data_IF_471031214784
#
_entry.id   IF_471031214784
#
_cell.length_a   1.000
_cell.length_b   1.000
_cell.length_c   1.000
_cell.angle_alpha   90.00
_cell.angle_beta   90.00
_cell.angle_gamma   90.00
#
_symmetry.space_group_name_H-M   'P 1'
#
loop_
_entity.id
_entity.type
_entity.pdbx_description
1 polymer ?
#
# COMPACT_ATOMS: atom_id res chain seq x y z
N UNK A 1 40.98 -14.30 -23.51
CA UNK A 1 41.43 -13.58 -22.44
C UNK A 1 40.43 -11.87 -22.17
N UNK A 2 41.06 -11.55 -23.30
CA UNK A 2 40.72 -9.67 -23.76
C UNK A 2 39.04 -9.77 -24.12
N UNK A 3 38.32 -10.73 -24.64
CA UNK A 3 37.07 -10.38 -24.88
C UNK A 3 36.01 -10.87 -23.27
N UNK A 4 36.81 -11.77 -22.48
CA UNK A 4 36.59 -12.27 -20.78
C UNK A 4 36.46 -10.72 -20.08
N UNK A 5 37.43 -10.13 -19.97
CA UNK A 5 37.77 -8.68 -19.59
C UNK A 5 37.11 -7.66 -20.06
N UNK A 6 36.63 -7.65 -21.42
CA UNK A 6 35.66 -6.16 -21.58
C UNK A 6 34.26 -6.71 -21.08
N UNK A 7 33.82 -7.62 -21.05
CA UNK A 7 32.41 -7.81 -20.51
C UNK A 7 32.45 -7.56 -19.21
N UNK A 8 33.95 -8.04 -18.32
CA UNK A 8 33.39 -8.01 -16.51
C UNK A 8 34.08 -6.29 -16.80
N UNK A 9 34.46 -5.93 -17.33
CA UNK A 9 34.45 -4.06 -17.43
C UNK A 9 32.78 -3.52 -17.32
N UNK A 10 32.38 -4.54 -18.58
CA UNK A 10 31.09 -3.68 -19.14
C UNK A 10 30.23 -3.89 -17.57
N UNK A 11 29.77 -4.82 -17.35
CA UNK A 11 29.29 -5.59 -16.31
C UNK A 11 30.20 -4.74 -15.23
N UNK A 12 31.27 -3.84 -14.76
CA UNK A 12 31.38 -3.42 -13.72
C UNK A 12 31.80 -1.26 -13.55
N UNK A 13 31.05 -0.88 -14.95
CA UNK A 13 30.56 -0.08 -15.56
C UNK A 13 29.11 0.75 -14.83
N UNK A 14 29.01 1.84 -14.78
CA UNK A 14 28.25 2.99 -13.83
C UNK A 14 26.70 2.33 -14.86
N UNK A 15 27.09 1.86 -15.93
CA UNK A 15 26.00 1.76 -16.97
C UNK A 15 25.51 0.29 -16.53
N UNK A 16 26.21 -0.67 -16.14
CA UNK A 16 26.09 -2.38 -16.02
C UNK A 16 25.47 -2.27 -14.47
N UNK A 17 26.05 -1.50 -13.44
CA UNK A 17 24.85 -1.38 -12.14
C UNK A 17 23.38 -0.90 -12.78
N UNK A 18 23.51 0.04 -13.22
CA UNK A 18 22.26 0.78 -13.83
C UNK A 18 21.21 -0.47 -14.22
N UNK A 19 21.82 -1.13 -15.41
CA UNK A 19 20.73 -2.11 -16.08
C UNK A 19 20.51 -3.45 -15.11
N UNK A 20 21.80 -3.55 -14.31
CA UNK A 20 21.38 -4.41 -13.10
C UNK A 20 19.86 -4.24 -12.27
N UNK A 21 19.74 -2.80 -12.14
CA UNK A 21 19.07 -2.69 -10.48
C UNK A 21 17.70 -2.51 -12.02
N UNK A 22 17.75 -1.75 -12.91
CA UNK A 22 16.40 -2.30 -13.93
C UNK A 22 16.19 -3.54 -14.40
N UNK A 23 16.82 -4.38 -14.09
CA UNK A 23 16.52 -5.94 -13.95
C UNK A 23 15.69 -6.69 -12.83
N UNK A 24 16.28 -5.93 -11.97
CA UNK A 24 15.64 -6.44 -10.53
C UNK A 24 14.01 -6.19 -10.96
N UNK A 25 13.68 -4.34 -11.16
CA UNK A 25 12.50 -4.39 -11.02
C UNK A 25 11.36 -4.82 -12.33
N UNK A 26 12.00 -5.35 -13.26
CA UNK A 26 10.71 -6.54 -14.11
C UNK A 26 10.67 -7.09 -13.61
N UNK A 27 11.04 -8.48 -12.66
CA UNK A 27 10.55 -9.34 -11.38
C UNK A 27 9.20 -8.83 -10.91
N UNK A 28 9.12 -7.02 -10.62
CA UNK A 28 8.19 -6.73 -9.19
C UNK A 28 7.37 -5.83 -10.28
N UNK A 29 7.36 -5.59 -11.80
CA UNK A 29 7.01 -5.06 -12.08
C UNK A 29 5.08 -5.15 -11.92
N UNK A 30 4.92 -6.46 -12.24
CA UNK A 30 3.57 -6.72 -11.88
C UNK A 30 2.48 -6.60 -10.59
N UNK A 31 3.53 -6.62 -9.43
CA UNK A 31 2.55 -6.31 -8.42
C UNK A 31 3.04 -4.82 -7.68
N UNK A 32 3.85 -4.69 -8.34
CA UNK A 32 4.14 -2.83 -8.20
C UNK A 32 2.92 -2.28 -8.92
N UNK A 33 2.90 -2.49 -9.96
CA UNK A 33 1.62 -2.07 -10.87
C UNK A 33 0.13 -2.49 -9.96
N UNK A 34 0.03 -3.42 -9.74
CA UNK A 34 -1.20 -3.99 -9.02
C UNK A 34 -1.53 -2.89 -7.67
N UNK A 35 -0.18 -3.19 -6.87
CA UNK A 35 -0.03 -1.78 -5.91
C UNK A 35 -0.45 -0.47 -6.06
N UNK A 36 0.05 -0.11 -6.84
CA UNK A 36 -0.19 1.18 -7.12
C UNK A 36 -1.67 1.39 -7.92
N UNK A 37 -2.42 0.79 -8.63
CA UNK A 37 -3.58 0.48 -8.97
C UNK A 37 -4.47 0.44 -7.28
N UNK A 38 -4.75 -0.18 -6.44
CA UNK A 38 -5.06 -0.36 -5.50
C UNK A 38 -4.43 0.96 -4.64
N UNK A 39 -3.66 0.90 -4.29
CA UNK A 39 -3.84 2.42 -3.42
C UNK A 39 -4.43 3.71 -4.28
N UNK A 40 -4.07 3.99 -5.30
CA UNK A 40 -4.65 4.62 -5.94
C UNK A 40 -6.57 4.99 -6.30
N UNK A 41 -7.23 3.69 -5.82
CA UNK A 41 -8.64 3.27 -5.54
C UNK A 41 -8.69 3.36 -4.50
N UNK A 42 -7.79 3.25 -3.20
CA UNK A 42 -8.58 3.69 -2.27
C UNK A 42 -8.24 4.87 -1.63
N UNK A 43 -7.13 6.03 -2.32
CA UNK A 43 -6.97 7.51 -2.10
C UNK A 43 -8.53 7.55 -2.72
N UNK A 44 -8.64 7.53 -4.14
CA UNK A 44 -9.99 8.27 -4.95
C UNK A 44 -11.24 8.15 -4.18
N UNK A 45 -11.65 6.56 -3.69
CA UNK A 45 -12.59 6.20 -2.79
C UNK A 45 -12.78 7.09 -1.49
N UNK A 46 -11.34 7.51 -0.79
CA UNK A 46 -11.52 7.76 0.31
C UNK A 46 -11.40 9.72 0.03
N UNK A 47 -11.58 10.16 -0.89
CA UNK A 47 -11.74 11.80 -1.00
C UNK A 47 -13.07 11.62 -1.66
N UNK A 48 -13.68 10.81 -2.29
CA UNK A 48 -15.06 10.83 -3.05
C UNK A 48 -16.33 10.81 -1.06
N UNK A 49 -16.19 9.17 -0.56
CA UNK A 49 -16.31 9.46 0.82
C UNK A 49 -16.00 10.67 1.74
N UNK A 50 -15.33 11.46 2.04
CA UNK A 50 -15.13 12.97 2.10
C UNK A 50 -15.72 13.80 2.19
N UNK A 51 -15.97 13.81 0.98
CA UNK A 51 -16.46 14.93 0.00
C UNK A 51 -17.84 14.87 0.53
N UNK A 52 -18.92 13.34 0.71
CA UNK A 52 -19.95 12.96 0.50
C UNK A 52 -20.36 13.61 2.10
N UNK A 53 -19.39 13.32 3.26
CA UNK A 53 -19.92 13.93 4.35
C UNK A 53 -19.31 14.93 5.00
N UNK A 54 -18.85 15.65 3.92
CA UNK A 54 -18.35 17.25 4.07
C UNK A 54 -17.54 17.31 5.09
N UNK A 55 -16.57 16.31 5.16
CA UNK A 55 -15.07 16.54 5.81
C UNK A 55 -14.12 17.09 5.36
N UNK A 56 -13.25 18.02 5.28
CA UNK A 56 -12.63 18.40 4.81
C UNK A 56 -11.46 17.41 4.49
N UNK A 57 -10.94 17.39 3.11
CA UNK A 57 -9.11 16.80 2.55
C UNK A 57 -8.46 17.34 2.89
N UNK A 58 -7.75 17.59 4.28
CA UNK A 58 -6.18 17.53 4.17
C UNK A 58 -5.39 17.34 3.54
N UNK A 59 -4.21 18.37 3.37
CA UNK A 59 -3.04 17.90 2.76
C UNK A 59 -2.67 16.51 3.73
N UNK A 60 -2.64 16.36 4.97
CA UNK A 60 -2.44 15.36 5.56
C UNK A 60 -2.57 14.04 5.08
N UNK A 61 -3.61 13.82 4.99
CA UNK A 61 -4.84 12.37 4.15
C UNK A 61 -3.64 12.54 3.40
N UNK A 62 -3.15 13.11 2.05
CA UNK A 62 -2.76 12.86 1.36
C UNK A 62 -0.68 12.35 1.21
N UNK A 63 -0.76 12.91 2.49
CA UNK A 63 0.72 12.58 2.61
C UNK A 63 0.74 10.75 3.59
N UNK A 64 -0.36 10.85 4.03
CA UNK A 64 -0.34 9.49 4.78
C UNK A 64 -0.50 8.54 3.90
N UNK A 65 -1.70 8.66 2.14
CA UNK A 65 -1.53 7.75 1.33
C UNK A 65 -0.03 7.89 0.33
N UNK A 66 0.81 8.67 0.39
CA UNK A 66 2.04 8.67 0.13
C UNK A 66 3.09 7.96 0.94
N UNK A 67 2.83 8.05 2.37
CA UNK A 67 3.75 7.36 2.97
C UNK A 67 3.19 5.74 2.99
N UNK A 68 2.28 5.53 3.21
CA UNK A 68 1.73 4.42 2.83
C UNK A 68 2.47 3.56 1.63
N UNK A 69 2.48 4.22 0.54
CA UNK A 69 2.66 3.65 -0.82
C UNK A 69 4.37 3.67 -1.09
N UNK A 70 5.24 4.46 -0.44
CA UNK A 70 6.33 4.56 -0.04
C UNK A 70 6.80 2.96 1.12
N UNK A 71 6.26 2.84 1.94
CA UNK A 71 6.50 1.77 2.56
C UNK A 71 6.48 0.91 2.17
N UNK A 72 4.88 0.36 2.11
CA UNK A 72 4.27 -1.01 1.02
C UNK A 72 5.37 -1.02 -0.61
N UNK A 73 6.14 -0.15 -1.27
CA UNK A 73 7.02 -0.24 -2.15
C UNK A 73 8.39 -1.17 -1.55
N UNK A 74 8.77 -0.24 0.08
CA UNK A 74 9.71 -0.19 0.10
C UNK A 74 9.81 -2.13 0.90
N UNK A 75 9.07 -2.02 1.69
CA UNK A 75 9.05 -3.58 2.35
C UNK A 75 8.62 -4.49 1.31
N UNK A 76 8.28 -4.58 -0.01
CA UNK A 76 7.66 -5.69 -1.02
C UNK A 76 9.26 -5.82 -1.83
N UNK A 77 10.27 -4.61 -1.88
CA UNK A 77 11.12 -4.65 -2.40
C UNK A 77 12.27 -5.42 -1.34
N UNK A 78 12.44 -4.54 -0.39
CA UNK A 78 13.33 -5.53 0.62
C UNK A 78 13.24 -6.84 1.19
N UNK A 79 11.87 -7.74 0.80
CA UNK A 79 11.59 -8.61 0.86
C UNK A 79 11.97 -9.70 -0.51
N UNK A 80 11.87 -8.96 -1.32
CA UNK A 80 12.29 -9.65 -2.67
C UNK A 80 13.89 -9.66 -2.60
N UNK A 81 14.17 -8.58 -2.89
CA UNK A 81 16.34 -8.79 -2.10
C UNK A 81 16.27 -9.87 -1.17
N UNK A 82 15.89 -9.74 -0.15
CA UNK A 82 16.26 -10.87 0.94
C UNK A 82 16.11 -12.16 0.62
N UNK A 83 15.08 -12.51 -0.12
CA UNK A 83 14.97 -13.78 -0.84
C UNK A 83 15.78 -13.94 -1.83
N UNK A 84 15.90 -13.22 -2.83
CA UNK A 84 17.18 -13.63 -3.55
C UNK A 84 18.53 -13.39 -2.91
N UNK A 85 19.49 -12.78 -2.06
CA UNK A 85 20.50 -12.75 -1.45
C UNK A 85 19.80 -14.04 -0.78
N UNK A 86 19.32 -14.98 -0.04
CA UNK A 86 18.98 -16.20 0.63
C UNK A 86 18.74 -17.68 -0.35
N UNK A 87 18.66 -17.00 -1.60
CA UNK A 87 18.57 -17.99 -2.34
C UNK A 87 17.28 -19.05 -2.49
N UNK A 88 16.25 -18.19 -1.65
CA UNK A 88 14.71 -19.06 -1.01
C UNK A 88 13.78 -19.11 -2.43
N UNK A 89 14.05 -19.97 -3.44
CA UNK A 89 13.33 -20.40 -4.37
C UNK A 89 11.64 -20.63 -4.66
N UNK A 90 11.56 -21.80 -3.27
CA UNK A 90 10.61 -22.57 -2.88
C UNK A 90 9.14 -21.66 -2.48
N UNK A 91 9.39 -20.34 -1.81
CA UNK A 91 8.41 -19.76 -0.95
C UNK A 91 8.69 -18.34 -2.28
N UNK A 92 7.34 -17.59 -2.76
CA UNK A 92 7.50 -15.81 -3.38
C UNK A 92 7.37 -15.17 -1.85
N UNK A 93 7.84 -14.78 -0.82
CA UNK A 93 7.87 -14.28 0.31
C UNK A 93 7.08 -12.64 -0.58
N UNK A 94 7.96 -12.01 -1.10
CA UNK A 94 7.07 -10.67 -1.66
C UNK A 94 5.93 -10.98 -2.10
N UNK A 95 5.60 -11.65 -2.89
CA UNK A 95 3.94 -11.98 -3.42
C UNK A 95 3.18 -11.89 -1.93
N UNK A 96 3.26 -12.74 -1.43
CA UNK A 96 2.65 -13.55 -0.34
C UNK A 96 2.21 -11.48 0.64
N UNK A 97 3.65 -10.88 1.10
CA UNK A 97 3.02 -10.01 1.69
C UNK A 97 2.63 -8.92 0.67
N UNK A 98 2.69 -8.71 -0.46
CA UNK A 98 1.99 -8.05 -1.35
C UNK A 98 0.53 -8.33 -1.45
N UNK A 99 -0.37 -9.53 -1.37
CA UNK A 99 -1.17 -10.25 -1.62
C UNK A 99 -2.28 -9.83 -0.02
N UNK A 100 -1.12 -9.80 1.07
CA UNK A 100 -1.45 -9.16 2.26
C UNK A 100 -1.90 -7.68 2.57
N UNK A 101 -0.90 -6.98 1.75
CA UNK A 101 -1.03 -5.32 1.36
C UNK A 101 -2.29 -5.15 0.67
N UNK A 102 -2.30 -6.12 -0.31
CA UNK A 102 -3.94 -5.80 -1.17
C UNK A 102 -5.24 -5.71 -0.62
N UNK A 103 -5.04 -7.03 0.48
CA UNK A 103 -6.48 -7.60 1.51
C UNK A 103 -6.60 -6.07 2.02
N UNK A 104 -5.68 -6.02 2.90
CA UNK A 104 -6.14 -4.38 3.89
C UNK A 104 -6.07 -3.05 2.80
N UNK A 105 -5.74 -3.06 2.03
CA UNK A 105 -6.68 -2.47 0.78
C UNK A 105 -7.74 -2.21 0.52
N UNK A 106 -7.82 -3.29 0.37
CA UNK A 106 -9.28 -4.15 -0.46
C UNK A 106 -10.45 -3.59 0.93
N UNK A 107 -10.64 -3.99 2.49
CA UNK A 107 -10.69 -3.41 2.86
C UNK A 107 -11.07 -2.27 3.25
N UNK A 108 -9.90 -1.18 3.12
CA UNK A 108 -9.96 0.01 2.87
C UNK A 108 -10.96 0.85 1.84
N UNK A 109 -11.03 0.06 0.94
CA UNK A 109 -11.92 0.46 -0.05
C UNK A 109 -12.98 0.37 0.15
N UNK A 110 -13.68 -1.06 0.93
CA UNK A 110 -14.95 -1.15 1.20
C UNK A 110 -15.35 -0.57 2.43
N UNK A 111 -14.86 0.07 3.09
CA UNK A 111 -14.96 0.85 4.22
C UNK A 111 -15.37 2.53 4.01
N UNK A 112 -14.51 2.93 2.78
CA UNK A 112 -15.24 4.12 2.06
C UNK A 112 -16.09 3.75 1.36
N UNK A 113 -16.20 2.55 0.15
CA UNK A 113 -17.97 2.42 -0.28
C UNK A 113 -19.18 2.57 0.81
N UNK A 114 -18.84 1.78 2.13
CA UNK A 114 -19.96 1.80 2.74
C UNK A 114 -20.19 3.08 3.66
N UNK A 115 -19.33 3.78 2.85
CA UNK A 115 -19.47 5.88 3.75
C UNK A 115 -20.39 6.23 2.56
N UNK A 116 -20.13 5.75 1.30
CA UNK A 116 -20.15 6.10 0.09
C UNK A 116 -21.83 5.95 -0.15
N UNK A 117 -21.97 4.57 -0.04
CA UNK A 117 -22.93 3.92 -0.61
C UNK A 117 -23.90 4.04 0.84
N UNK A 118 -23.95 4.12 1.52
CA UNK A 118 -24.91 3.92 2.85
C UNK A 118 -25.74 2.43 2.67
N UNK A 119 -25.30 1.57 1.81
CA UNK A 119 -26.00 -0.40 1.81
C UNK A 119 -25.21 -0.79 2.94
N UNK A 120 -26.68 -1.40 3.70
CA UNK A 120 -26.59 -2.37 4.63
C UNK A 120 -25.54 -3.45 4.35
N UNK A 121 -25.10 -4.01 3.07
CA UNK A 121 -24.35 -5.27 2.47
C UNK A 121 -23.16 -4.48 2.99
N UNK A 122 -22.49 -3.43 2.37
CA UNK A 122 -21.21 -3.03 2.71
C UNK A 122 -20.64 -3.17 4.11
N UNK A 123 -21.87 -2.53 4.86
CA UNK A 123 -21.69 -2.60 6.14
C UNK A 123 -21.17 -3.62 7.09
N UNK A 124 -21.99 -4.78 6.60
CA UNK A 124 -22.67 -5.85 7.31
C UNK A 124 -20.96 -6.29 7.18
N UNK A 125 -20.49 -6.53 6.06
CA UNK A 125 -19.58 -6.84 5.54
C UNK A 125 -18.06 -6.30 6.55
N UNK A 126 -17.98 -4.92 6.11
CA UNK A 126 -16.93 -4.62 7.30
C UNK A 126 -17.24 -5.12 8.62
N UNK A 127 -18.43 -5.25 8.91
CA UNK A 127 -18.96 -5.52 10.32
C UNK A 127 -18.18 -6.88 10.93
N UNK A 128 -18.24 -7.61 9.55
CA UNK A 128 -17.85 -9.17 10.26
C UNK A 128 -15.87 -9.04 10.11
N UNK A 129 -15.94 -8.35 9.14
CA UNK A 129 -14.14 -7.94 9.36
C UNK A 129 -13.51 -7.81 10.08
N UNK A 130 -14.34 -6.62 11.02
CA UNK A 130 -14.01 -5.93 11.90
C UNK A 130 -13.93 -6.35 13.47
N UNK A 131 -14.71 -7.14 13.59
CA UNK A 131 -14.83 -8.39 14.60
C UNK A 131 -15.71 -8.09 16.14
N UNK A 132 -16.05 -7.03 16.17
CA UNK A 132 -16.43 -6.14 17.07
C UNK A 132 -17.74 -5.69 16.94
N UNK A 133 -19.28 -6.39 18.11
CA UNK A 133 -20.15 -5.92 18.65
C UNK A 133 -20.12 -4.49 19.09
N UNK A 134 -20.25 -3.69 18.74
CA UNK A 134 -21.02 -2.43 19.06
C UNK A 134 -21.60 -1.40 18.10
N UNK A 135 -22.68 -0.45 18.81
CA UNK A 135 -23.20 0.43 17.87
C UNK A 135 -24.09 0.70 16.73
N UNK A 136 -25.21 0.95 16.70
CA UNK A 136 -25.98 1.43 15.43
C UNK A 136 -25.51 1.82 13.91
N UNK A 137 -24.28 2.61 14.47
CA UNK A 137 -23.21 4.15 13.84
C UNK A 137 -21.63 3.90 13.22
N UNK A 138 -21.61 2.20 13.21
CA UNK A 138 -20.94 2.34 12.06
C UNK A 138 -19.68 3.26 11.16
N UNK A 139 -20.78 4.07 10.17
CA UNK A 139 -20.16 5.25 9.68
C UNK A 139 -19.87 6.28 10.85
N UNK A 140 -19.98 6.12 11.72
CA UNK A 140 -19.75 7.74 12.83
C UNK A 140 -17.93 6.69 13.16
N UNK A 141 -18.00 5.58 13.53
CA UNK A 141 -16.79 4.85 14.30
C UNK A 141 -15.90 5.21 13.11
N UNK A 142 -15.94 4.75 11.59
CA UNK A 142 -15.32 4.49 10.67
C UNK A 142 -14.54 5.71 10.30
N UNK A 143 -15.75 7.39 10.49
CA UNK A 143 -15.25 8.28 10.27
C UNK A 143 -14.03 9.27 11.80
N UNK A 144 -14.88 9.09 12.47
CA UNK A 144 -13.95 8.97 14.10
C UNK A 144 -12.46 8.47 13.95
N UNK A 145 -12.51 7.23 13.44
CA UNK A 145 -10.87 6.66 13.27
C UNK A 145 -10.00 7.37 12.51
N UNK A 146 -10.84 7.90 10.82
CA UNK A 146 -10.03 7.97 10.29
C UNK A 146 -9.51 9.61 10.69
N UNK A 147 -10.62 10.31 11.64
CA UNK A 147 -10.12 11.79 12.11
C UNK A 147 -9.73 12.12 13.51
N UNK A 148 -9.39 10.31 14.75
CA UNK A 148 -8.74 10.25 15.52
C UNK A 148 -7.11 10.11 15.34
N UNK A 149 -6.77 9.66 14.27
CA UNK A 149 -5.29 9.57 13.60
C UNK A 149 -5.45 11.39 13.82
N UNK A 150 -5.62 12.31 13.46
CA UNK A 150 -5.83 13.69 13.61
C UNK A 150 -5.22 14.28 14.81
N UNK A 151 -5.67 13.58 15.68
CA UNK A 151 -5.45 14.55 17.57
C UNK A 151 -4.32 14.29 18.02
N UNK A 152 -3.85 12.67 18.02
CA UNK A 152 -2.29 11.79 18.54
C UNK A 152 -1.29 13.10 17.76
N UNK A 153 -1.12 12.95 17.02
CA UNK A 153 -0.11 13.62 15.79
C UNK A 153 0.14 14.94 16.46
N UNK A 154 -1.23 15.80 16.64
CA UNK A 154 -0.52 17.07 16.89
C UNK A 154 0.14 17.58 18.62
N UNK A 155 -0.04 16.28 19.53
CA UNK A 155 0.27 16.87 20.81
C UNK A 155 1.33 16.53 21.00
N UNK A 156 1.96 15.79 19.76
CA UNK A 156 3.42 15.27 19.95
C UNK A 156 4.24 16.46 19.29
N UNK A 157 4.07 17.32 18.79
CA UNK A 157 4.48 18.69 18.41
C UNK A 157 4.37 20.20 19.06
N UNK A 158 3.88 19.55 20.78
CA UNK A 158 3.72 20.94 21.21
C UNK A 158 4.91 20.77 22.21
#
# INVERSE_FOLDING_TARGET
>A
METINKISQSISSPAGWLFAILGRFTSLKDVFFLLLLIVIADFITGLVASRKKGVPCSSRRLRQSISKMLCYFGVVYLLFEFQNILNIDWIASYKIVAGFIYLVELISILENMAVITENKIFMKIVKLIRGKAQKDDIVNDIINEKNEDKTLSKKDKK
#
